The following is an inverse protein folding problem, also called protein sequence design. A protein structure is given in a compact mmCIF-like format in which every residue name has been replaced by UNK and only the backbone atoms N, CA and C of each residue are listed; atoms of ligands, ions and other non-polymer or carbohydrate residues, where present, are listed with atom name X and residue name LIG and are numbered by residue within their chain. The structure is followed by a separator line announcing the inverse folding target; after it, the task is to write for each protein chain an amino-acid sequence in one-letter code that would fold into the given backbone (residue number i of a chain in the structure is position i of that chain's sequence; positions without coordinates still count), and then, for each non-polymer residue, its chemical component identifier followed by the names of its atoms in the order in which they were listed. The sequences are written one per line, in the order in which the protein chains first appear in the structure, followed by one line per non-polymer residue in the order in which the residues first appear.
data_IF_287667607084
#
_entry.id   IF_287667607084
#
_cell.length_a   1.000
_cell.length_b   1.000
_cell.length_c   1.000
_cell.angle_alpha   90.00
_cell.angle_beta   90.00
_cell.angle_gamma   90.00
#
_symmetry.space_group_name_H-M   'P 1'
#
loop_
_entity.id
_entity.type
_entity.pdbx_description
1 polymer ?
#
# COMPACT_ATOMS: atom_id res chain seq x y z
N UNK A 1 -5.53 37.61 -13.55
CA UNK A 1 -4.68 36.29 -12.46
C UNK A 1 -5.92 35.50 -12.43
N UNK A 2 -5.99 34.78 -13.67
CA UNK A 2 -6.07 32.90 -13.83
C UNK A 2 -5.30 32.13 -13.19
N UNK A 3 -6.64 31.24 -12.15
CA UNK A 3 -6.18 30.19 -11.64
C UNK A 3 -6.40 29.13 -11.99
N UNK A 4 -5.45 28.44 -12.27
CA UNK A 4 -5.69 26.88 -12.65
C UNK A 4 -5.83 25.89 -11.57
N UNK A 5 -7.04 25.80 -11.85
CA UNK A 5 -7.39 24.36 -11.13
C UNK A 5 -6.98 22.90 -11.68
N UNK A 6 -6.05 22.62 -11.28
CA UNK A 6 -5.66 20.73 -12.18
C UNK A 6 -6.95 19.83 -11.32
N UNK A 7 -7.44 19.51 -11.82
CA UNK A 7 -8.43 17.81 -11.65
C UNK A 7 -8.08 17.15 -11.91
N UNK A 8 -7.43 16.52 -10.99
CA UNK A 8 -7.08 14.51 -10.91
C UNK A 8 -8.38 13.70 -11.51
N UNK A 9 -8.03 13.72 -13.22
CA UNK A 9 -9.01 12.55 -13.59
C UNK A 9 -8.87 11.22 -13.04
N UNK A 10 -9.57 10.57 -12.48
CA UNK A 10 -9.77 9.35 -12.09
C UNK A 10 -10.58 8.66 -12.98
N UNK A 11 -9.83 7.57 -13.54
CA UNK A 11 -10.73 6.44 -13.98
C UNK A 11 -11.16 5.29 -13.57
N UNK A 12 -12.78 5.42 -13.76
CA UNK A 12 -13.84 4.66 -13.01
C UNK A 12 -14.05 3.66 -14.16
N UNK A 13 -13.47 2.54 -13.91
CA UNK A 13 -14.06 1.25 -14.74
C UNK A 13 -15.27 0.89 -14.42
N UNK A 14 -16.42 1.48 -14.83
CA UNK A 14 -17.82 0.64 -15.04
C UNK A 14 -17.98 -0.74 -15.36
N UNK A 15 -18.35 -1.89 -14.50
CA UNK A 15 -18.44 -3.28 -14.18
C UNK A 15 -20.17 -3.09 -15.20
N UNK A 16 -20.36 -4.01 -15.98
CA UNK A 16 -21.71 -4.42 -16.12
C UNK A 16 -21.79 -5.30 -16.09
N UNK A 17 -23.42 -5.22 -15.15
CA UNK A 17 -24.65 -6.09 -14.78
C UNK A 17 -24.71 -7.12 -15.38
N UNK A 18 -24.46 -8.40 -14.94
CA UNK A 18 -24.62 -9.68 -15.62
C UNK A 18 -25.80 -10.38 -14.73
N UNK A 19 -27.29 -11.18 -15.16
CA UNK A 19 -27.92 -11.43 -14.65
C UNK A 19 -28.11 -12.98 -14.12
N UNK A 20 -28.63 -13.39 -13.00
CA UNK A 20 -28.84 -14.40 -12.27
C UNK A 20 -29.67 -15.46 -13.01
N UNK A 21 -28.99 -16.66 -13.11
CA UNK A 21 -30.04 -17.62 -13.46
C UNK A 21 -30.02 -19.26 -12.68
N UNK A 22 -30.71 -19.25 -12.01
CA UNK A 22 -30.86 -20.65 -10.93
C UNK A 22 -31.56 -21.55 -11.55
N UNK A 23 -30.82 -22.41 -11.32
CA UNK A 23 -31.47 -23.70 -11.36
C UNK A 23 -31.17 -25.43 -10.63
N UNK A 24 -31.87 -25.19 -9.60
CA UNK A 24 -31.76 -26.61 -8.47
C UNK A 24 -31.98 -27.77 -9.42
N UNK A 25 -31.29 -29.02 -9.19
CA UNK A 25 -31.28 -30.15 -8.95
C UNK A 25 -30.28 -31.15 -8.64
N UNK A 26 -31.17 -32.05 -7.61
CA UNK A 26 -30.45 -32.93 -6.87
C UNK A 26 -30.70 -34.08 -7.15
N UNK A 27 -30.36 -35.34 -7.54
CA UNK A 27 -31.05 -36.34 -6.82
C UNK A 27 -29.71 -37.41 -6.88
N UNK A 28 -29.37 -37.77 -5.27
CA UNK A 28 -29.14 -38.89 -4.93
C UNK A 28 -28.63 -40.15 -5.89
N UNK A 29 -27.57 -40.86 -4.33
CA UNK A 29 -27.23 -42.49 -4.59
C UNK A 29 -27.35 -43.29 -6.06
N UNK A 30 -25.67 -43.77 -5.87
CA UNK A 30 -25.49 -45.32 -5.90
C UNK A 30 -23.90 -45.48 -5.34
N UNK A 31 -24.15 -46.56 -4.51
CA UNK A 31 -22.60 -47.01 -4.21
C UNK A 31 -22.35 -48.08 -4.91
N UNK A 32 -21.06 -48.39 -5.56
CA UNK A 32 -20.35 -49.38 -6.12
C UNK A 32 -18.84 -49.66 -5.88
N UNK A 33 -18.74 -50.81 -4.81
CA UNK A 33 -17.23 -50.73 -4.40
C UNK A 33 -16.57 -51.57 -5.10
N UNK A 34 -15.46 -51.17 -5.85
CA UNK A 34 -14.76 -51.45 -6.56
C UNK A 34 -12.92 -51.50 -5.80
N UNK A 35 -12.80 -52.71 -5.91
CA UNK A 35 -11.32 -52.72 -5.07
C UNK A 35 -10.19 -52.74 -6.28
N UNK A 36 -9.86 -51.95 -6.73
CA UNK A 36 -8.89 -50.94 -7.93
C UNK A 36 -7.01 -51.53 -6.95
N UNK A 37 -6.48 -52.61 -7.36
CA UNK A 37 -5.18 -52.89 -7.11
C UNK A 37 -4.03 -51.17 -7.54
N UNK A 38 -3.71 -50.68 -6.29
CA UNK A 38 -2.63 -49.56 -6.21
C UNK A 38 -1.56 -50.02 -7.52
N UNK A 39 -1.45 -49.92 -8.37
CA UNK A 39 0.34 -50.14 -9.39
C UNK A 39 0.68 -48.84 -8.92
N UNK A 40 1.45 -48.39 -7.94
CA UNK A 40 2.53 -47.76 -7.44
C UNK A 40 3.17 -47.64 -8.90
N UNK A 41 2.85 -46.62 -9.98
CA UNK A 41 3.60 -45.56 -10.33
C UNK A 41 4.36 -44.56 -9.79
N UNK A 42 5.66 -44.54 -9.59
CA UNK A 42 6.45 -43.82 -9.41
C UNK A 42 5.86 -42.27 -9.48
N UNK A 43 5.29 -41.64 -9.24
CA UNK A 43 5.17 -40.07 -10.02
C UNK A 43 6.59 -39.55 -10.05
N UNK A 44 7.10 -39.20 -10.73
CA UNK A 44 8.19 -38.19 -11.26
C UNK A 44 7.82 -36.89 -10.90
N UNK A 45 8.25 -36.28 -9.82
CA UNK A 45 7.50 -34.72 -9.22
C UNK A 45 8.46 -33.95 -10.58
N UNK A 46 7.52 -33.46 -11.55
CA UNK A 46 8.13 -32.33 -11.87
C UNK A 46 9.43 -31.57 -11.38
N UNK A 47 10.80 -31.57 -11.95
CA UNK A 47 11.66 -30.87 -11.42
C UNK A 47 11.18 -29.13 -11.95
N UNK A 48 10.60 -28.72 -10.81
CA UNK A 48 10.58 -27.28 -10.80
C UNK A 48 12.47 -26.77 -10.78
N UNK A 49 12.62 -26.20 -11.67
CA UNK A 49 13.52 -25.57 -12.30
C UNK A 49 13.38 -24.69 -10.59
N UNK A 50 14.76 -24.72 -10.13
CA UNK A 50 15.05 -23.65 -9.03
C UNK A 50 15.13 -22.36 -9.40
N UNK A 51 14.32 -21.69 -9.14
CA UNK A 51 14.68 -20.07 -9.70
C UNK A 51 15.37 -19.30 -9.30
N UNK A 52 16.61 -19.81 -9.81
CA UNK A 52 17.82 -18.65 -8.90
C UNK A 52 17.73 -17.05 -9.21
N UNK A 53 17.76 -16.18 -8.66
CA UNK A 53 17.26 -14.92 -8.82
C UNK A 53 18.46 -14.65 -8.85
N UNK A 54 19.05 -13.42 -9.98
CA UNK A 54 20.41 -12.58 -10.23
C UNK A 54 20.62 -11.64 -9.55
N UNK A 55 21.05 -12.01 -8.30
CA UNK A 55 20.97 -10.83 -7.27
C UNK A 55 22.44 -9.81 -7.54
N UNK A 56 23.19 -9.89 -8.73
CA UNK A 56 23.98 -9.26 -9.07
C UNK A 56 23.31 -8.07 -9.96
N UNK A 57 22.84 -9.01 -11.04
CA UNK A 57 21.75 -7.72 -12.30
C UNK A 57 20.51 -6.68 -11.18
N UNK A 58 20.16 -7.60 -10.00
CA UNK A 58 19.60 -6.59 -8.98
C UNK A 58 20.26 -5.92 -8.33
N UNK A 59 21.36 -5.62 -8.06
CA UNK A 59 22.26 -4.69 -7.06
C UNK A 59 23.31 -4.09 -8.54
N UNK A 60 23.24 -4.13 -9.15
CA UNK A 60 23.38 -3.33 -10.58
C UNK A 60 22.67 -2.64 -11.21
N UNK A 61 21.41 -2.92 -11.10
CA UNK A 61 19.77 -1.99 -11.32
C UNK A 61 19.77 -1.22 -10.27
N UNK A 62 20.15 -1.20 -8.87
CA UNK A 62 19.47 -0.07 -7.63
C UNK A 62 21.02 0.92 -8.13
N UNK A 63 22.59 0.57 -8.54
CA UNK A 63 22.87 1.27 -8.40
C UNK A 63 23.13 1.99 -9.71
N UNK A 64 22.73 1.71 -11.09
CA UNK A 64 22.16 2.21 -12.27
C UNK A 64 21.40 3.01 -12.00
N UNK A 65 20.05 2.92 -11.09
CA UNK A 65 18.68 3.40 -10.61
C UNK A 65 19.60 4.83 -9.93
N UNK A 66 20.43 4.97 -9.04
CA UNK A 66 20.71 5.78 -7.96
C UNK A 66 21.57 6.59 -8.89
N UNK A 67 22.43 6.36 -9.70
CA UNK A 67 23.38 7.11 -10.56
C UNK A 67 22.25 8.04 -11.43
N UNK A 68 21.27 7.23 -12.12
CA UNK A 68 20.26 8.29 -12.78
C UNK A 68 20.17 9.02 -12.03
N UNK A 69 19.58 9.09 -10.52
CA UNK A 69 18.60 9.74 -10.10
C UNK A 69 19.90 11.01 -9.18
N UNK A 70 20.83 10.78 -9.31
CA UNK A 70 22.13 11.93 -8.79
C UNK A 70 22.57 12.54 -9.91
N UNK A 71 22.45 12.32 -10.97
CA UNK A 71 22.31 13.19 -12.28
C UNK A 71 21.13 13.64 -12.44
N UNK A 72 20.13 13.40 -12.01
CA UNK A 72 18.58 14.36 -11.79
C UNK A 72 18.49 14.75 -10.91
N UNK A 73 19.44 15.09 -9.80
CA UNK A 73 18.88 15.64 -8.62
C UNK A 73 18.03 15.44 -7.34
N UNK A 74 17.77 13.81 -7.85
CA UNK A 74 16.80 12.85 -7.27
C UNK A 74 17.45 12.74 -6.07
N UNK A 75 17.36 11.90 -4.33
CA UNK A 75 18.02 11.33 -3.41
C UNK A 75 18.14 10.04 -4.32
N UNK A 76 19.23 9.16 -3.14
CA UNK A 76 19.18 7.84 -3.43
C UNK A 76 17.86 6.73 -3.09
N UNK A 77 17.10 5.79 -3.86
CA UNK A 77 16.61 4.90 -3.41
C UNK A 77 17.23 3.69 -2.62
N UNK A 78 16.73 3.33 -1.45
CA UNK A 78 17.00 2.60 -0.31
C UNK A 78 16.38 1.23 -0.81
N UNK A 79 17.07 0.33 -0.28
CA UNK A 79 16.62 -1.08 -0.81
C UNK A 79 15.73 -1.41 0.24
N UNK A 80 14.45 -2.32 0.12
CA UNK A 80 13.03 -2.78 0.79
C UNK A 80 13.20 -4.23 0.68
N UNK A 81 13.35 -4.93 1.60
CA UNK A 81 13.52 -6.40 0.91
C UNK A 81 11.60 -6.68 0.90
N UNK A 82 10.94 -6.70 1.30
CA UNK A 82 9.11 -6.67 1.15
C UNK A 82 9.09 -6.53 -0.32
N UNK A 83 9.41 -5.31 -0.71
CA UNK A 83 10.00 -4.73 -2.43
C UNK A 83 10.21 -6.20 -2.98
N UNK A 84 11.50 -6.10 -2.72
CA UNK A 84 12.58 -7.24 -3.35
C UNK A 84 11.53 -8.71 -3.48
N UNK A 85 11.16 -8.89 -2.58
CA UNK A 85 10.17 -9.92 -2.66
C UNK A 85 9.27 -10.38 -3.42
N UNK A 86 8.29 -8.97 -3.22
CA UNK A 86 7.27 -8.78 -4.76
C UNK A 86 7.78 -8.79 -5.93
N UNK A 87 8.73 -7.96 -5.99
CA UNK A 87 9.12 -8.23 -7.17
C UNK A 87 9.79 -9.00 -7.61
N UNK A 88 10.40 -9.95 -7.39
CA UNK A 88 11.18 -11.36 -7.24
C UNK A 88 9.63 -12.59 -8.14
N UNK A 89 8.83 -12.32 -7.14
CA UNK A 89 7.41 -12.71 -7.19
C UNK A 89 6.46 -12.52 -8.64
N UNK A 90 7.13 -11.47 -9.06
CA UNK A 90 5.84 -10.60 -10.25
C UNK A 90 6.81 -11.34 -11.54
N UNK A 91 8.34 -11.57 -10.93
CA UNK A 91 9.33 -11.70 -12.70
C UNK A 91 9.43 -12.96 -12.14
N UNK A 92 8.96 -14.24 -11.36
CA UNK A 92 8.42 -15.31 -11.93
C UNK A 92 6.97 -15.70 -12.71
N UNK A 93 6.40 -14.91 -12.46
CA UNK A 93 4.43 -14.79 -13.14
C UNK A 93 5.06 -14.28 -14.33
N UNK A 94 5.96 -13.30 -14.56
CA UNK A 94 6.36 -12.99 -16.21
C UNK A 94 7.09 -14.14 -16.17
N UNK A 95 8.22 -15.17 -16.04
CA UNK A 95 8.84 -16.04 -16.54
C UNK A 95 8.19 -17.33 -17.18
N UNK A 96 6.77 -17.44 -15.92
CA UNK A 96 5.79 -18.69 -16.56
C UNK A 96 5.03 -18.14 -17.89
N UNK A 97 4.65 -16.78 -17.61
CA UNK A 97 3.76 -16.72 -18.70
C UNK A 97 4.42 -16.50 -19.83
N UNK A 98 5.56 -15.92 -19.96
CA UNK A 98 6.81 -15.81 -21.10
C UNK A 98 6.64 -14.41 -21.70
N UNK A 99 6.07 -13.66 -21.15
CA UNK A 99 5.80 -12.33 -21.58
C UNK A 99 5.58 -10.94 -20.65
N UNK A 100 6.07 -9.61 -21.04
CA UNK A 100 5.74 -9.16 -19.97
C UNK A 100 4.55 -8.56 -19.80
N UNK A 101 3.90 -8.31 -18.41
CA UNK A 101 2.86 -7.56 -17.87
C UNK A 101 2.92 -6.99 -16.96
N UNK A 102 2.49 -6.01 -16.53
CA UNK A 102 2.52 -5.35 -14.91
C UNK A 102 1.35 -5.90 -13.92
N UNK A 103 0.51 -6.97 -14.42
CA UNK A 103 -0.42 -7.93 -14.30
C UNK A 103 -1.09 -9.19 -14.57
N UNK A 104 -1.15 -10.34 -13.78
CA UNK A 104 -1.40 -11.16 -14.46
C UNK A 104 -3.03 -11.24 -14.30
N UNK A 105 -4.01 -12.61 -14.77
CA UNK A 105 -5.24 -12.89 -14.48
C UNK A 105 -5.03 -13.47 -13.25
N UNK A 106 -5.50 -13.46 -12.25
CA UNK A 106 -5.86 -13.64 -11.05
C UNK A 106 -4.95 -13.28 -9.89
N UNK A 107 -3.97 -12.75 -10.64
CA UNK A 107 -2.59 -11.60 -9.66
C UNK A 107 -2.96 -10.82 -8.95
N UNK A 108 -2.60 -10.43 -7.40
CA UNK A 108 -2.90 -9.31 -7.05
C UNK A 108 -2.88 -7.79 -7.82
N UNK A 109 -3.41 -6.92 -7.36
CA UNK A 109 -2.87 -5.85 -7.67
C UNK A 109 -1.34 -5.23 -7.21
N UNK A 110 -0.50 -4.66 -7.74
CA UNK A 110 0.83 -4.11 -7.54
C UNK A 110 0.23 -3.27 -5.64
N UNK A 111 -0.59 -2.58 -5.16
CA UNK A 111 -0.54 -2.14 -3.77
C UNK A 111 -0.82 -3.04 -2.91
N UNK A 112 -2.02 -4.50 -3.25
CA UNK A 112 -1.81 -5.65 -2.37
C UNK A 112 -0.69 -6.32 -2.87
N UNK A 113 0.46 -6.61 -3.69
CA UNK A 113 1.41 -7.27 -3.44
C UNK A 113 2.23 -6.91 -2.82
N UNK A 114 2.58 -5.88 -2.87
CA UNK A 114 3.73 -4.96 -1.98
C UNK A 114 3.24 -5.24 -0.48
N UNK A 115 2.06 -5.29 -0.07
CA UNK A 115 1.42 -5.13 1.07
C UNK A 115 1.74 -6.19 1.76
N UNK A 116 1.42 -7.52 0.88
CA UNK A 116 1.44 -8.77 1.29
C UNK A 116 2.95 -9.45 1.64
N UNK A 117 3.86 -8.60 1.09
CA UNK A 117 5.84 -9.03 1.32
C UNK A 117 6.03 -7.75 2.48
N UNK A 118 5.94 -6.39 2.33
CA UNK A 118 6.59 -5.35 3.36
C UNK A 118 5.49 -5.25 4.50
N UNK A 119 6.05 -4.61 5.81
CA UNK A 119 5.69 -4.26 6.69
C UNK A 119 5.82 -2.56 6.35
N UNK A 120 6.41 -1.87 5.66
CA UNK A 120 6.23 -0.95 4.98
C UNK A 120 5.09 0.20 5.06
N UNK A 121 4.76 1.50 5.72
CA UNK A 121 3.87 1.71 5.08
C UNK A 121 4.27 3.02 3.97
N UNK A 122 3.73 2.25 2.76
CA UNK A 122 3.32 3.18 1.71
C UNK A 122 2.19 4.36 0.93
N UNK A 123 2.69 5.85 1.13
CA UNK A 123 2.25 6.25 0.36
C UNK A 123 1.33 6.60 -1.30
N UNK A 124 2.87 6.08 -1.86
CA UNK A 124 2.51 6.02 -3.42
C UNK A 124 3.69 5.02 -3.67
N UNK A 125 3.41 4.47 -4.66
CA UNK A 125 3.49 2.88 -5.39
C UNK A 125 3.85 2.97 -7.04
N UNK A 126 5.24 2.36 -7.21
CA UNK A 126 5.20 2.30 -9.04
C UNK A 126 5.74 0.95 -9.36
N UNK A 127 5.97 0.46 -10.51
CA UNK A 127 6.21 -0.18 -11.16
C UNK A 127 6.65 -0.30 -12.54
N UNK A 128 8.27 -0.56 -12.66
CA UNK A 128 8.67 -0.80 -13.88
C UNK A 128 8.96 -2.26 -14.07
N UNK A 129 8.55 -2.80 -15.50
CA UNK A 129 8.90 -4.08 -16.05
C UNK A 129 9.46 -4.28 -17.26
N UNK A 130 10.85 -5.22 -17.07
CA UNK A 130 11.45 -5.16 -18.76
C UNK A 130 12.18 -6.43 -18.98
N UNK A 131 12.03 -6.55 -20.04
CA UNK A 131 12.61 -7.90 -20.67
C UNK A 131 13.90 -7.79 -21.25
N UNK A 132 15.21 -8.06 -21.02
CA UNK A 132 16.77 -7.79 -21.37
C UNK A 132 17.32 -9.16 -21.53
N UNK A 133 18.60 -8.42 -22.16
CA UNK A 133 19.69 -9.42 -22.07
C UNK A 133 20.63 -9.28 -20.97
N UNK A 134 20.73 -8.10 -20.63
CA UNK A 134 21.29 -8.07 -19.58
C UNK A 134 20.87 -6.72 -18.49
N UNK A 135 21.77 -6.21 -17.51
CA UNK A 135 20.82 -5.28 -16.66
C UNK A 135 21.45 -3.95 -17.20
N UNK A 136 22.38 -3.56 -17.56
CA UNK A 136 22.87 -2.34 -18.53
C UNK A 136 21.69 -1.92 -19.39
N UNK A 137 21.32 -3.06 -20.22
CA UNK A 137 20.64 -3.00 -21.08
C UNK A 137 19.72 -2.45 -20.72
N UNK A 138 18.89 -3.36 -20.07
CA UNK A 138 17.79 -3.41 -19.45
C UNK A 138 17.38 -2.16 -18.85
N UNK A 139 18.42 -1.12 -17.92
CA UNK A 139 18.04 0.22 -17.05
C UNK A 139 18.32 1.31 -18.61
N UNK A 140 19.53 0.93 -18.97
CA UNK A 140 19.14 1.60 -20.58
C UNK A 140 17.94 1.87 -20.80
N UNK A 141 17.16 1.23 -22.07
CA UNK A 141 15.46 0.87 -22.11
C UNK A 141 14.80 1.61 -21.39
N UNK A 142 14.67 1.10 -20.30
CA UNK A 142 13.59 1.91 -19.27
C UNK A 142 13.82 3.46 -19.20
N UNK A 143 15.50 3.68 -19.48
CA UNK A 143 15.68 4.90 -19.00
C UNK A 143 15.43 5.98 -20.69
N UNK A 144 14.88 5.28 -21.48
CA UNK A 144 15.07 5.14 -23.14
C UNK A 144 12.93 5.68 -23.12
N UNK A 145 12.32 5.04 -22.45
CA UNK A 145 11.23 4.95 -22.41
C UNK A 145 10.25 5.53 -20.84
N UNK A 146 9.69 7.07 -21.53
CA UNK A 146 9.24 7.99 -20.45
C UNK A 146 8.98 7.46 -19.74
N UNK A 147 7.51 6.74 -19.56
CA UNK A 147 6.44 6.55 -18.34
C UNK A 147 7.78 5.09 -17.69
N UNK A 148 8.47 4.53 -17.75
CA UNK A 148 9.69 3.88 -17.20
C UNK A 148 10.44 4.71 -15.99
N UNK A 149 11.13 5.87 -17.25
CA UNK A 149 12.01 7.18 -16.46
C UNK A 149 11.69 7.51 -15.58
N UNK A 150 10.29 8.57 -15.75
CA UNK A 150 9.38 8.90 -14.84
C UNK A 150 8.97 8.60 -13.50
N UNK A 151 8.98 6.82 -13.51
CA UNK A 151 9.27 6.19 -11.91
C UNK A 151 10.49 5.77 -11.25
N UNK A 152 11.55 5.76 -12.53
CA UNK A 152 12.89 5.77 -11.59
C UNK A 152 13.46 7.44 -11.40
N UNK A 153 13.00 8.18 -11.73
CA UNK A 153 13.47 9.66 -11.50
C UNK A 153 12.64 10.28 -10.28
N UNK A 154 11.14 9.56 -10.07
CA UNK A 154 10.49 10.35 -9.41
C UNK A 154 11.09 10.52 -7.98
N UNK A 155 10.84 12.17 -8.10
CA UNK A 155 11.17 12.18 -6.49
C UNK A 155 10.81 12.09 -5.15
N UNK A 156 9.48 11.66 -5.04
CA UNK A 156 8.74 11.04 -4.21
C UNK A 156 9.35 9.78 -3.42
N UNK A 157 9.69 8.70 -4.78
CA UNK A 157 10.21 7.41 -4.39
C UNK A 157 11.54 7.36 -2.84
N UNK A 158 11.85 6.85 -2.24
CA UNK A 158 12.46 6.65 -1.79
C UNK A 158 13.52 5.35 -1.06
N UNK A 159 11.98 4.31 -1.48
CA UNK A 159 12.53 2.60 -1.47
C UNK A 159 12.20 2.48 -2.79
N UNK A 160 13.22 1.44 -3.15
CA UNK A 160 12.70 0.34 -4.47
C UNK A 160 12.64 -1.36 -3.49
N UNK A 161 12.13 -1.82 -4.01
CA UNK A 161 12.55 -3.68 -4.75
C UNK A 161 12.61 -3.50 -5.99
N UNK A 162 13.76 -4.90 -6.25
CA UNK A 162 14.50 -5.10 -7.39
C UNK A 162 13.91 -6.85 -7.59
N UNK A 163 13.95 -7.42 -8.27
CA UNK A 163 13.64 -8.60 -8.93
C UNK A 163 14.17 -9.46 -10.15
N UNK A 164 14.62 -10.07 -10.48
CA UNK A 164 15.30 -10.44 -11.85
C UNK A 164 16.07 -12.00 -11.83
N UNK A 165 15.18 -12.51 -12.61
CA UNK A 165 15.37 -13.50 -13.11
C UNK A 165 15.55 -13.97 -14.19
N UNK A 166 16.68 -14.60 -14.32
CA UNK A 166 17.13 -15.15 -15.51
C UNK A 166 16.82 -16.43 -16.53
N UNK A 167 16.74 -16.27 -17.88
CA UNK A 167 16.08 -17.57 -18.38
C UNK A 167 16.81 -16.95 -19.92
N UNK A 168 17.95 -19.01 -19.81
CA UNK A 168 18.47 -18.29 -21.18
C UNK A 168 18.91 -16.95 -21.14
N UNK A 169 19.74 -16.61 -22.14
CA UNK A 169 20.09 -15.62 -22.59
C UNK A 169 19.01 -14.07 -22.32
N UNK A 170 17.98 -14.16 -21.70
CA UNK A 170 17.40 -12.95 -21.03
C UNK A 170 17.16 -13.00 -19.77
N UNK A 171 17.16 -11.68 -19.09
CA UNK A 171 16.55 -11.64 -17.78
C UNK A 171 15.23 -10.95 -17.86
N UNK A 172 13.91 -11.45 -16.87
CA UNK A 172 12.96 -10.79 -16.38
C UNK A 172 13.17 -9.85 -15.47
N UNK A 173 12.82 -8.62 -15.67
CA UNK A 173 13.32 -7.58 -14.51
C UNK A 173 11.89 -6.97 -14.30
N UNK A 174 12.09 -6.52 -12.56
CA UNK A 174 10.93 -5.66 -12.02
C UNK A 174 11.43 -4.64 -10.90
N UNK A 175 10.64 -3.77 -11.00
CA UNK A 175 11.46 -2.72 -10.05
C UNK A 175 10.28 -2.01 -9.73
N UNK A 176 9.79 -2.67 -8.43
CA UNK A 176 8.66 -1.64 -7.37
C UNK A 176 9.34 -0.73 -6.33
N UNK A 177 8.79 0.34 -6.74
CA UNK A 177 9.74 1.48 -6.19
C UNK A 177 7.87 1.91 -5.13
N UNK A 178 8.56 2.50 -3.99
CA UNK A 178 7.52 3.11 -2.93
C UNK A 178 7.91 4.72 -2.53
N UNK A 179 7.18 5.45 -1.97
CA UNK A 179 7.24 6.65 -0.88
C UNK A 179 7.19 5.54 0.66
N UNK A 180 8.40 5.23 1.17
CA UNK A 180 7.81 4.74 2.51
C UNK A 180 8.19 5.98 3.16
N UNK A 181 6.85 5.87 4.30
CA UNK A 181 6.33 6.62 5.65
C UNK A 181 7.29 5.86 7.00
N UNK A 182 7.67 6.93 7.80
CA UNK A 182 7.53 6.18 9.25
C UNK A 182 5.97 5.47 9.54
N UNK A 183 6.23 4.70 10.45
CA UNK A 183 4.91 4.00 10.99
C UNK A 183 5.81 4.60 12.78
N UNK A 184 4.34 4.94 12.91
CA UNK A 184 4.30 4.98 14.45
C UNK A 184 3.40 4.13 15.07
N UNK A 185 3.91 4.21 16.45
CA UNK A 185 3.08 3.59 17.29
C UNK A 185 1.92 4.46 17.73
N UNK A 186 0.68 3.91 18.11
CA UNK A 186 -0.85 4.32 18.41
C UNK A 186 -0.18 5.59 19.51
N UNK A 187 0.46 5.61 21.05
CA UNK A 187 1.11 6.86 21.25
C UNK A 187 2.09 7.69 20.36
N UNK A 188 2.78 7.47 19.86
CA UNK A 188 2.95 8.20 19.11
C UNK A 188 2.69 9.29 18.80
N UNK A 189 1.61 8.36 17.43
CA UNK A 189 0.08 9.27 16.64
C UNK A 189 -0.17 9.86 17.42
N UNK A 190 -0.60 9.63 18.84
CA UNK A 190 -1.41 11.06 19.74
C UNK A 190 -0.40 12.07 19.98
N UNK A 191 0.43 11.68 20.38
CA UNK A 191 1.97 13.17 20.15
C UNK A 191 2.15 14.00 19.48
N UNK A 192 2.06 13.31 17.86
CA UNK A 192 2.13 13.76 16.89
C UNK A 192 0.91 14.95 16.49
N UNK A 193 -0.39 13.98 16.45
CA UNK A 193 -1.77 15.00 16.72
C UNK A 193 -1.78 16.43 17.73
N UNK A 194 -1.53 15.61 18.79
CA UNK A 194 -1.50 16.78 20.40
C UNK A 194 -0.49 18.20 19.70
N UNK A 195 0.64 17.64 19.07
CA UNK A 195 1.56 18.50 19.05
C UNK A 195 0.94 19.75 17.69
N UNK A 196 0.52 19.09 16.59
CA UNK A 196 -0.32 19.56 15.62
C UNK A 196 -1.37 20.60 15.66
N UNK A 197 -2.21 19.63 17.04
CA UNK A 197 -3.23 20.59 17.62
C UNK A 197 -2.72 22.24 18.64
N UNK A 198 -1.32 22.00 19.06
CA UNK A 198 -0.96 22.63 19.92
C UNK A 198 -0.27 24.05 18.56
N UNK A 199 -0.07 23.43 17.85
CA UNK A 199 0.32 24.44 16.92
C UNK A 199 -0.63 25.40 15.97
N UNK A 200 -1.80 24.68 15.85
CA UNK A 200 -3.08 25.13 15.29
C UNK A 200 -3.33 26.17 15.79
N UNK A 201 -3.71 26.08 17.65
CA UNK A 201 -3.97 27.23 18.19
C UNK A 201 -3.22 27.81 18.22
N UNK A 202 -1.54 27.68 18.77
CA UNK A 202 -1.03 29.17 18.96
C UNK A 202 -1.23 30.05 16.97
N UNK A 203 -1.01 29.45 15.75
CA UNK A 203 -1.01 30.11 15.24
C UNK A 203 -2.57 30.89 15.23
N UNK A 204 -3.64 30.54 15.76
CA UNK A 204 -4.88 31.29 16.11
C UNK A 204 -4.90 31.97 17.65
N UNK A 205 -3.75 32.00 17.87
CA UNK A 205 -3.62 32.88 19.19
C UNK A 205 -4.40 32.09 20.55
N UNK A 206 -4.71 31.54 20.16
CA UNK A 206 -5.91 30.45 21.42
C UNK A 206 -4.47 30.09 22.55
N UNK A 207 -5.12 29.93 23.46
CA UNK A 207 -4.38 29.31 24.73
C UNK A 207 -3.99 27.73 24.26
N UNK A 208 -3.20 27.02 25.19
CA UNK A 208 -2.80 25.66 24.80
C UNK A 208 -4.12 24.73 25.64
N UNK A 209 -4.66 23.46 24.85
CA UNK A 209 -5.68 22.68 25.72
C UNK A 209 -4.79 21.53 26.29
N UNK A 210 -5.64 21.06 26.78
CA UNK A 210 -5.04 19.42 27.19
C UNK A 210 -4.90 18.19 26.32
N UNK A 211 -4.59 17.61 25.99
CA UNK A 211 -4.67 16.20 25.70
C UNK A 211 -5.62 15.33 27.03
N UNK A 212 -6.51 14.97 26.76
CA UNK A 212 -6.70 13.40 27.91
C UNK A 212 -7.01 12.09 26.93
N UNK A 213 -6.49 10.98 27.69
CA UNK A 213 -7.66 9.94 28.14
C UNK A 213 -8.72 9.44 27.31
N UNK A 214 -8.76 8.71 26.26
CA UNK A 214 -10.06 8.22 26.74
C UNK A 214 -10.20 6.78 25.68
N UNK A 215 -10.10 5.69 26.72
CA UNK A 215 -9.85 4.37 25.55
C UNK A 215 -11.29 4.41 24.57
N UNK A 216 -12.62 4.49 24.70
CA UNK A 216 -13.63 4.50 24.23
C UNK A 216 -12.85 4.81 22.86
N UNK A 217 -12.25 5.90 22.39
CA UNK A 217 -12.03 6.44 21.67
C UNK A 217 -10.81 5.55 20.69
N UNK A 218 -10.09 4.91 21.05
CA UNK A 218 -9.51 3.77 20.75
C UNK A 218 -10.23 2.94 19.97
N UNK A 219 -11.34 2.18 21.05
CA UNK A 219 -11.80 1.16 20.98
C UNK A 219 -13.12 1.40 18.84
N UNK A 220 -13.40 3.08 19.64
CA UNK A 220 -14.08 3.27 17.76
C UNK A 220 -13.18 3.43 16.71
N UNK A 221 -11.87 3.95 16.83
CA UNK A 221 -11.12 4.04 15.74
C UNK A 221 -10.36 2.74 15.54
N UNK A 222 -10.31 1.50 16.43
CA UNK A 222 -10.04 0.27 15.84
C UNK A 222 -11.41 -0.81 15.22
N UNK A 223 -12.41 0.36 15.72
CA UNK A 223 -14.04 -0.49 15.28
C UNK A 223 -14.05 0.20 13.81
N UNK A 224 -13.32 1.04 13.23
CA UNK A 224 -13.82 1.51 11.96
C UNK A 224 -13.12 0.97 11.47
N UNK A 225 -11.34 0.56 11.83
CA UNK A 225 -10.48 -0.08 10.86
C UNK A 225 -10.50 -1.37 10.41
N UNK A 226 -11.39 -1.91 11.49
CA UNK A 226 -11.38 -3.34 11.31
C UNK A 226 -13.22 -3.60 9.94
N UNK A 227 -13.75 -2.92 10.34
CA UNK A 227 -14.68 -2.53 9.32
C UNK A 227 -14.02 -1.89 7.88
N UNK A 228 -13.23 -1.34 7.78
CA UNK A 228 -12.59 -0.94 6.73
C UNK A 228 -13.36 0.50 6.17
N UNK A 229 -14.02 1.34 7.30
CA UNK A 229 -14.96 2.38 6.88
C UNK A 229 -15.25 3.15 8.29
N UNK A 230 -15.08 4.57 7.62
CA UNK A 230 -15.59 5.72 8.62
C UNK A 230 -17.13 5.56 8.58
N UNK A 231 -17.53 5.95 9.71
CA UNK A 231 -19.33 5.47 10.33
C UNK A 231 -19.32 6.03 11.69
N UNK A 232 -20.39 6.37 12.09
CA UNK A 232 -21.24 7.35 13.08
C UNK A 232 -21.50 5.91 14.38
N UNK A 233 -21.56 4.76 13.94
CA UNK A 233 -21.69 3.69 14.50
C UNK A 233 -21.01 3.55 15.77
N UNK A 234 -19.69 3.44 15.51
CA UNK A 234 -18.64 3.29 17.03
C UNK A 234 -18.87 4.42 17.69
N UNK A 235 -18.48 5.81 17.34
CA UNK A 235 -18.69 6.85 18.14
C UNK A 235 -20.03 7.49 18.26
N UNK A 236 -21.21 7.03 18.63
CA UNK A 236 -22.36 7.46 19.06
C UNK A 236 -22.27 7.87 20.37
N UNK A 237 -22.29 6.84 21.03
CA UNK A 237 -21.95 7.59 22.93
C UNK A 237 -20.91 8.21 22.88
N UNK A 238 -19.75 8.53 22.26
CA UNK A 238 -19.23 9.74 21.93
C UNK A 238 -19.62 11.04 21.67
N UNK A 239 -20.30 10.72 20.75
CA UNK A 239 -21.02 12.25 20.07
C UNK A 239 -22.41 12.86 21.38
N UNK A 240 -22.66 11.93 21.95
CA UNK A 240 -23.72 12.37 23.12
C UNK A 240 -23.09 13.48 23.91
N UNK A 241 -21.76 13.47 24.03
CA UNK A 241 -20.99 14.51 25.17
C UNK A 241 -20.05 15.18 24.28
N UNK A 242 -19.11 14.87 22.92
CA UNK A 242 -18.39 15.40 22.58
C UNK A 242 -18.57 15.93 21.10
N UNK A 243 -17.97 17.28 20.82
CA UNK A 243 -17.87 17.08 19.14
C UNK A 243 -16.99 16.22 18.89
N UNK A 244 -17.31 15.38 18.12
CA UNK A 244 -16.63 14.15 17.12
C UNK A 244 -15.99 14.36 15.91
N UNK A 245 -14.73 14.25 15.47
CA UNK A 245 -14.26 14.43 14.20
C UNK A 245 -13.83 12.46 14.03
N UNK A 246 -14.18 12.11 12.86
CA UNK A 246 -13.37 10.99 12.29
C UNK A 246 -12.38 11.01 10.91
N UNK A 247 -11.29 10.57 10.65
CA UNK A 247 -10.97 10.23 9.73
C UNK A 247 -10.13 9.32 9.75
N UNK A 248 -9.22 9.13 8.57
CA UNK A 248 -8.08 8.24 8.11
C UNK A 248 -6.97 9.16 7.80
N UNK A 249 -5.57 8.77 8.14
CA UNK A 249 -4.36 10.12 7.86
C UNK A 249 -3.34 8.75 7.26
N UNK A 250 -2.07 9.34 6.26
CA UNK A 250 -1.32 8.25 6.76
C UNK A 250 -0.23 9.62 7.23
N UNK A 251 -0.50 10.41 7.54
CA UNK A 251 0.38 11.80 7.85
C UNK A 251 0.01 12.32 9.53
N UNK A 252 0.18 11.56 10.82
CA UNK A 252 -0.52 12.12 11.91
C UNK A 252 0.29 13.51 12.46
N UNK A 253 0.82 13.75 11.74
CA UNK A 253 1.54 15.40 11.76
C UNK A 253 0.86 16.46 10.83
N UNK A 254 -0.16 15.87 10.60
CA UNK A 254 -1.11 17.17 9.60
C UNK A 254 -2.39 16.87 9.75
N UNK A 255 -3.04 18.09 10.55
CA UNK A 255 -4.30 17.85 10.73
C UNK A 255 -5.62 18.08 9.49
N UNK A 256 -6.36 17.39 9.30
CA UNK A 256 -7.50 17.65 8.35
C UNK A 256 -7.68 19.47 8.47
N UNK A 257 -8.72 19.78 7.79
CA UNK A 257 -8.78 21.43 7.49
C UNK A 257 -10.41 21.64 8.50
N UNK A 258 -11.34 20.12 8.19
CA UNK A 258 -12.39 20.30 9.28
C UNK A 258 -11.50 20.26 10.61
N UNK A 259 -11.06 19.61 11.33
CA UNK A 259 -10.23 19.36 12.20
C UNK A 259 -9.61 20.58 12.67
N UNK A 260 -9.03 20.87 12.49
CA UNK A 260 -7.84 22.53 12.43
C UNK A 260 -9.34 23.63 12.60
N UNK A 261 -10.38 23.85 12.13
CA UNK A 261 -11.50 24.41 12.36
C UNK A 261 -12.05 24.47 13.68
N UNK A 262 -12.36 23.08 13.84
CA UNK A 262 -13.19 22.58 15.38
C UNK A 262 -11.97 22.58 16.53
N UNK A 263 -11.04 22.93 16.57
CA UNK A 263 -10.19 22.99 17.49
C UNK A 263 -9.76 24.97 17.60
N UNK A 264 -9.98 25.56 16.50
CA UNK A 264 -10.45 26.98 17.20
C UNK A 264 -11.11 27.55 17.64
N UNK A 265 -11.95 26.83 18.13
CA UNK A 265 -12.64 26.94 19.10
C UNK A 265 -12.06 27.81 20.34
N UNK A 266 -12.12 28.99 21.39
CA UNK A 266 -12.09 29.75 22.11
C UNK A 266 -12.37 28.90 23.18
N UNK A 267 -13.58 28.31 23.55
CA UNK A 267 -14.31 27.22 24.70
C UNK A 267 -13.81 25.98 24.23
N UNK A 268 -12.76 25.42 24.00
CA UNK A 268 -12.55 24.05 24.20
C UNK A 268 -11.26 24.43 24.82
N UNK A 269 -11.97 23.12 26.29
CA UNK A 269 -11.41 22.47 27.64
C UNK A 269 -10.33 21.54 27.74
N UNK A 270 -10.97 20.86 26.81
CA UNK A 270 -10.08 19.34 26.41
C UNK A 270 -10.15 18.88 25.05
N UNK A 271 -9.05 17.84 24.61
CA UNK A 271 -9.66 16.73 23.84
C UNK A 271 -9.29 15.88 23.64
N UNK A 272 -9.24 14.54 23.02
CA UNK A 272 -9.10 13.04 23.03
C UNK A 272 -8.71 12.92 21.71
N UNK A 273 -7.83 11.83 22.14
CA UNK A 273 -7.56 11.39 20.39
C UNK A 273 -7.45 9.74 20.71
N UNK A 274 -8.39 8.92 19.77
CA UNK A 274 -8.27 8.11 19.45
C UNK A 274 -7.50 7.56 18.46
N UNK A 275 -6.90 6.36 18.21
CA UNK A 275 -5.96 6.02 17.25
C UNK A 275 -5.45 4.47 17.11
N UNK A 276 -6.31 3.92 15.66
CA UNK A 276 -5.97 2.84 15.18
C UNK A 276 -5.02 2.60 14.03
N UNK A 277 -3.78 1.86 14.19
CA UNK A 277 -3.16 1.63 12.75
C UNK A 277 -4.04 0.69 12.32
N UNK A 278 -4.05 -0.03 10.94
CA UNK A 278 -4.50 -0.68 10.30
C UNK A 278 -3.98 -1.25 8.79
N UNK A 279 -4.03 -2.19 8.34
CA UNK A 279 -4.12 -2.08 6.59
C UNK A 279 -5.56 -3.05 6.48
N UNK A 280 -5.74 -2.64 5.90
CA UNK A 280 -7.27 -3.35 5.04
C UNK A 280 -7.14 -3.15 3.88
N UNK A 281 -8.51 -3.47 2.87
CA UNK A 281 -8.46 -3.46 1.63
C UNK A 281 -8.51 -1.93 0.74
N UNK A 282 -8.87 -0.97 1.50
CA UNK A 282 -8.66 0.28 1.15
C UNK A 282 -7.29 1.08 1.24
N UNK A 283 -6.50 0.86 2.67
CA UNK A 283 -5.26 0.91 2.70
C UNK A 283 -4.27 -0.50 2.48
N UNK A 284 -4.12 -1.29 1.67
CA UNK A 284 -3.56 -2.59 1.81
C UNK A 284 -2.16 -2.62 2.74
N UNK A 285 -1.01 -1.24 2.72
CA UNK A 285 0.15 -0.93 3.55
C UNK A 285 -0.15 -0.32 4.85
N UNK A 286 -1.38 0.16 4.96
CA UNK A 286 -1.73 0.79 6.17
C UNK A 286 -2.26 1.79 6.55
N UNK A 287 -3.08 2.49 7.56
CA UNK A 287 -3.14 3.64 7.70
C UNK A 287 -3.54 3.84 9.43
N UNK A 288 -3.65 5.09 9.56
CA UNK A 288 -3.94 5.17 11.03
C UNK A 288 -5.83 6.38 10.89
N UNK A 289 -6.10 5.83 11.54
CA UNK A 289 -8.05 5.60 11.90
C UNK A 289 -7.90 6.51 13.30
N UNK A 290 -8.40 7.65 12.90
CA UNK A 290 -8.69 8.70 14.16
C UNK A 290 -9.76 9.10 14.71
N UNK A 291 -10.07 9.08 15.51
CA UNK A 291 -10.89 9.39 16.59
C UNK A 291 -11.07 10.65 17.55
N UNK A 292 -11.07 11.95 16.80
CA UNK A 292 -10.69 12.99 17.62
C UNK A 292 -12.02 13.60 18.59
N UNK A 293 -12.23 13.63 19.68
CA UNK A 293 -13.74 14.31 20.85
C UNK A 293 -12.70 15.66 21.17
N UNK A 294 -13.74 16.52 21.26
CA UNK A 294 -13.64 17.89 21.67
C UNK A 294 -14.40 18.10 23.01
N UNK A 295 -14.09 18.44 23.95
CA UNK A 295 -15.01 18.92 25.36
C UNK A 295 -14.89 20.25 25.42
#
# INVERSE_FOLDING_TARGET
MAILLLTSAAWIWRLPELMAFSQVSNPASEKATQRATLKTAAATSPDIPFTVYDSEAELLLLQLANQARAQAGALPLRLDGGLCQAARAHAEAMLAARRLSHQFDGELPLPQRLADTTNTLLEEEGENVALDFDAASGHKHLMQSPPHRANLLNASYNVIGVGVIRSGDRLYIVQDFGRALPNYSTAEVKEQIAASVAQARRHARLSDVALRDLPMADDAACSMARADKLSTSPIHQLAQRYSVLTYTSLHPETLPVSAERALSSANLHAFFVGACYARTQTYPTGAYWVVLALD
#
